data_IF_200740348489
#
_entry.id   IF_200740348489
#
_cell.length_a   1.000
_cell.length_b   1.000
_cell.length_c   1.000
_cell.angle_alpha   90.00
_cell.angle_beta   90.00
_cell.angle_gamma   90.00
#
_symmetry.space_group_name_H-M   'P 1'
#
loop_
_entity.id
_entity.type
_entity.pdbx_description
1 polymer ?
#
# COMPACT_ATOMS: atom_id res chain seq x y z
N UNK A 1 -46.24 22.28 40.04
CA UNK A 1 -46.09 21.36 41.10
C UNK A 1 -44.80 20.90 40.66
N UNK A 2 -44.10 20.53 42.14
CA UNK A 2 -43.12 19.97 42.28
C UNK A 2 -42.52 18.97 41.24
N UNK A 3 -43.72 17.95 40.99
CA UNK A 3 -43.69 16.92 40.48
C UNK A 3 -43.09 17.11 39.01
N UNK A 4 -43.99 18.10 38.60
CA UNK A 4 -43.83 18.13 37.11
C UNK A 4 -42.64 19.17 36.51
N UNK A 5 -42.47 20.17 37.28
CA UNK A 5 -40.69 20.22 37.25
C UNK A 5 -39.85 19.27 37.29
N UNK A 6 -39.89 18.39 38.34
CA UNK A 6 -38.99 17.63 38.72
C UNK A 6 -39.33 16.92 37.27
N UNK A 7 -40.06 16.25 36.59
CA UNK A 7 -40.11 15.27 35.64
C UNK A 7 -39.93 15.73 33.95
N UNK A 8 -40.16 17.60 34.36
CA UNK A 8 -39.31 18.19 33.43
C UNK A 8 -38.27 18.30 33.31
N UNK A 9 -37.52 18.73 34.28
CA UNK A 9 -35.65 18.76 34.54
C UNK A 9 -35.44 16.99 34.15
N UNK A 10 -36.11 15.72 34.43
CA UNK A 10 -35.44 14.85 33.72
C UNK A 10 -35.85 14.59 32.49
N UNK A 11 -37.03 14.85 31.79
CA UNK A 11 -37.15 14.83 30.45
C UNK A 11 -36.22 15.68 29.83
N UNK A 12 -35.47 17.04 29.94
CA UNK A 12 -34.46 17.60 29.43
C UNK A 12 -33.30 17.11 29.66
N UNK A 13 -32.81 16.30 30.44
CA UNK A 13 -31.68 15.91 30.81
C UNK A 13 -31.52 14.51 29.97
N UNK A 14 -32.41 13.53 29.84
CA UNK A 14 -32.45 12.67 29.21
C UNK A 14 -32.30 13.14 27.59
N UNK A 15 -33.09 13.83 27.06
CA UNK A 15 -33.03 14.83 26.09
C UNK A 15 -31.27 14.76 25.23
N UNK A 16 -30.84 15.22 26.94
CA UNK A 16 -29.23 16.03 26.31
C UNK A 16 -28.44 14.77 26.27
N UNK A 17 -28.70 13.50 26.84
CA UNK A 17 -28.03 12.32 26.64
C UNK A 17 -28.24 11.71 25.65
N UNK A 18 -29.98 11.65 24.83
CA UNK A 18 -29.71 11.40 23.92
C UNK A 18 -28.58 11.78 22.80
N UNK A 19 -29.30 13.02 22.83
CA UNK A 19 -28.48 13.81 21.51
C UNK A 19 -26.98 13.51 21.46
N UNK A 20 -26.58 13.71 23.07
CA UNK A 20 -24.98 13.19 22.96
C UNK A 20 -24.68 12.00 22.32
N UNK A 21 -25.47 10.83 22.78
CA UNK A 21 -25.27 9.62 22.18
C UNK A 21 -25.52 9.25 21.02
N UNK A 22 -26.13 9.77 20.50
CA UNK A 22 -26.57 10.05 19.02
C UNK A 22 -25.45 11.21 18.01
N UNK A 23 -24.90 11.24 18.69
CA UNK A 23 -23.36 12.23 18.03
C UNK A 23 -22.39 11.32 17.97
N UNK A 24 -22.32 11.28 18.77
CA UNK A 24 -21.50 9.94 19.50
C UNK A 24 -21.37 8.60 18.52
N UNK A 25 -22.96 7.94 18.19
CA UNK A 25 -23.13 7.05 17.40
C UNK A 25 -22.41 7.53 16.08
N UNK A 26 -23.15 8.77 15.12
CA UNK A 26 -22.63 8.57 14.10
C UNK A 26 -21.68 9.03 13.66
N UNK A 27 -20.64 9.85 14.68
CA UNK A 27 -19.36 9.72 14.86
C UNK A 27 -18.55 8.61 14.74
N UNK A 28 -18.95 7.22 15.69
CA UNK A 28 -18.66 6.15 15.23
C UNK A 28 -19.42 5.02 14.33
N UNK A 29 -20.37 5.90 13.30
CA UNK A 29 -20.51 4.88 12.16
C UNK A 29 -20.09 5.58 11.31
N UNK A 30 -18.89 6.17 10.79
CA UNK A 30 -18.40 7.26 9.79
C UNK A 30 -16.71 6.89 10.13
N UNK A 31 -16.57 6.89 11.58
CA UNK A 31 -15.18 6.29 11.70
C UNK A 31 -15.50 4.78 11.10
N UNK A 32 -15.87 3.95 11.83
CA UNK A 32 -16.07 2.84 11.05
C UNK A 32 -16.24 2.71 9.75
N UNK A 33 -17.27 3.17 8.99
CA UNK A 33 -17.09 2.83 7.60
C UNK A 33 -15.89 3.33 6.92
N UNK A 34 -15.14 4.27 6.91
CA UNK A 34 -13.86 4.25 7.00
C UNK A 34 -13.18 2.99 7.23
N UNK A 35 -12.79 2.76 8.53
CA UNK A 35 -12.13 1.68 8.76
C UNK A 35 -12.48 0.32 7.79
N UNK A 36 -13.85 0.12 8.07
CA UNK A 36 -14.33 -0.79 6.85
C UNK A 36 -13.58 -0.87 5.34
N UNK A 37 -13.82 0.45 4.87
CA UNK A 37 -13.17 1.27 3.63
C UNK A 37 -11.39 0.89 3.32
N UNK A 38 -10.91 0.96 4.83
CA UNK A 38 -9.41 1.25 4.79
C UNK A 38 -8.81 -1.19 4.67
N UNK A 39 -9.89 -1.21 5.49
CA UNK A 39 -9.82 -2.76 5.45
C UNK A 39 -9.84 -3.48 4.14
N UNK A 40 -11.02 -3.49 3.37
CA UNK A 40 -11.05 -3.96 2.04
C UNK A 40 -10.16 -3.38 1.26
N UNK A 41 -9.42 -2.37 1.41
CA UNK A 41 -8.96 -1.91 0.21
C UNK A 41 -7.10 -2.10 0.95
N UNK A 42 -6.81 -2.34 1.80
CA UNK A 42 -5.27 -2.85 2.57
C UNK A 42 -5.05 -4.30 2.99
N UNK A 43 -6.73 -5.37 2.77
CA UNK A 43 -6.87 -6.54 3.66
C UNK A 43 -5.79 -7.21 3.26
N UNK A 44 -5.06 -7.45 2.14
CA UNK A 44 -4.58 -8.36 0.97
C UNK A 44 -2.96 -7.87 1.07
N UNK A 45 -2.77 -6.59 2.02
CA UNK A 45 -1.36 -6.07 1.96
C UNK A 45 -0.58 -7.16 2.24
N UNK A 46 -0.79 -7.85 3.44
CA UNK A 46 0.46 -8.93 4.15
C UNK A 46 0.25 -9.97 3.40
N UNK A 47 -0.29 -10.64 2.98
CA UNK A 47 -0.62 -11.73 1.58
C UNK A 47 0.01 -11.21 0.88
N UNK A 48 0.32 -10.16 -0.34
CA UNK A 48 0.77 -9.56 -1.53
C UNK A 48 1.67 -9.61 -1.39
N UNK A 49 2.90 -8.96 -0.11
CA UNK A 49 3.73 -8.54 0.44
C UNK A 49 4.50 -10.40 0.72
N UNK A 50 3.91 -11.14 0.97
CA UNK A 50 4.51 -12.65 1.19
C UNK A 50 4.77 -13.14 -0.34
N UNK A 51 3.96 -12.84 -1.12
CA UNK A 51 4.03 -13.53 -2.49
C UNK A 51 5.05 -12.86 -3.16
N UNK A 52 5.58 -11.63 -3.45
CA UNK A 52 6.66 -10.88 -3.57
C UNK A 52 8.18 -11.49 -3.90
N UNK A 53 8.43 -12.25 -2.57
CA UNK A 53 9.85 -13.41 -2.84
C UNK A 53 9.59 -14.26 -3.77
N UNK A 54 8.57 -14.86 -4.07
CA UNK A 54 8.05 -15.51 -4.95
C UNK A 54 7.87 -15.76 -6.50
N UNK A 55 7.54 -14.42 -6.47
CA UNK A 55 7.17 -13.39 -8.06
C UNK A 55 8.63 -13.22 -8.29
N UNK A 56 9.70 -12.99 -7.34
CA UNK A 56 11.45 -12.38 -7.34
C UNK A 56 11.70 -13.96 -7.83
N UNK A 57 11.62 -15.42 -7.43
CA UNK A 57 12.28 -16.10 -8.04
C UNK A 57 11.76 -16.61 -9.15
N UNK A 58 10.48 -16.49 -9.85
CA UNK A 58 9.84 -16.57 -10.81
C UNK A 58 10.74 -15.83 -11.99
N UNK A 59 10.98 -14.58 -11.40
CA UNK A 59 11.50 -13.76 -12.48
C UNK A 59 13.08 -14.40 -12.75
N UNK A 60 13.69 -14.76 -11.67
CA UNK A 60 15.08 -15.75 -11.43
C UNK A 60 14.89 -16.58 -13.12
N UNK A 61 13.89 -17.69 -12.70
CA UNK A 61 13.67 -18.43 -12.92
C UNK A 61 13.61 -18.93 -14.60
N UNK A 62 12.63 -17.87 -14.94
CA UNK A 62 12.11 -17.32 -16.31
C UNK A 62 12.96 -16.83 -17.21
N UNK A 63 13.99 -15.84 -16.82
CA UNK A 63 15.47 -15.75 -17.34
C UNK A 63 16.36 -16.62 -17.47
N UNK A 64 16.73 -17.57 -17.06
CA UNK A 64 17.59 -19.00 -17.17
C UNK A 64 16.86 -19.79 -18.14
N UNK A 65 15.45 -19.73 -18.04
CA UNK A 65 14.54 -20.76 -19.43
C UNK A 65 13.52 -20.16 -20.09
N UNK A 66 13.57 -21.12 -21.36
CA UNK A 66 12.66 -20.30 -22.39
C UNK A 66 11.18 -21.02 -22.72
N UNK A 67 10.91 -21.48 -21.16
CA UNK A 67 10.06 -22.26 -21.17
C UNK A 67 8.32 -21.33 -21.37
N UNK A 68 8.02 -21.59 -22.31
CA UNK A 68 6.85 -20.55 -23.02
C UNK A 68 5.65 -20.81 -21.71
N UNK A 69 5.46 -21.90 -21.56
CA UNK A 69 4.26 -22.63 -20.89
C UNK A 69 4.15 -22.20 -19.21
N UNK A 70 5.31 -22.42 -18.58
CA UNK A 70 5.57 -21.73 -17.71
C UNK A 70 5.43 -19.89 -17.21
N UNK A 71 5.51 -19.49 -18.38
CA UNK A 71 5.89 -18.01 -19.16
C UNK A 71 4.52 -17.40 -19.00
N UNK A 72 3.53 -17.85 -19.76
CA UNK A 72 2.00 -18.04 -19.69
C UNK A 72 1.88 -18.30 -18.42
N UNK A 73 1.93 -19.04 -17.85
CA UNK A 73 0.77 -19.26 -16.47
C UNK A 73 1.38 -17.57 -15.36
N UNK A 74 2.95 -17.89 -15.75
CA UNK A 74 3.27 -16.57 -14.44
C UNK A 74 2.79 -15.13 -14.86
N UNK A 75 2.61 -14.68 -16.50
CA UNK A 75 1.93 -13.87 -17.06
C UNK A 75 0.67 -13.66 -16.34
N UNK A 76 -0.18 -14.86 -16.05
CA UNK A 76 -1.36 -15.00 -15.76
C UNK A 76 -1.32 -14.90 -14.56
N UNK A 77 -0.82 -15.05 -13.65
CA UNK A 77 -1.06 -14.56 -12.43
C UNK A 77 -0.48 -13.28 -12.13
N UNK A 78 0.16 -12.43 -12.87
CA UNK A 78 0.59 -10.94 -12.62
C UNK A 78 -0.15 -10.51 -12.86
N UNK A 79 -0.81 -10.72 -14.04
CA UNK A 79 -2.05 -9.67 -14.38
C UNK A 79 -3.36 -9.85 -13.44
N UNK A 80 -3.34 -10.99 -13.00
CA UNK A 80 -4.82 -11.15 -11.67
C UNK A 80 -4.20 -9.94 -10.73
N UNK A 81 -2.78 -10.32 -10.07
CA UNK A 81 -2.47 -9.35 -8.98
C UNK A 81 -2.48 -8.11 -9.47
N UNK A 82 -2.16 -7.45 -10.68
CA UNK A 82 -2.81 -6.19 -10.90
C UNK A 82 -3.93 -6.20 -10.90
N UNK A 83 -4.53 -6.22 -11.58
CA UNK A 83 -5.92 -5.90 -11.20
C UNK A 83 -6.19 -5.57 -9.54
N UNK A 84 -5.82 -7.06 -8.75
CA UNK A 84 -6.12 -6.67 -7.28
C UNK A 84 -5.48 -5.01 -6.69
N UNK A 85 -4.62 -4.48 -7.85
CA UNK A 85 -3.66 -3.26 -6.98
C UNK A 85 -2.10 -3.45 -7.35
N UNK A 86 -1.81 -4.15 -7.44
CA UNK A 86 -0.74 -4.73 -7.68
C UNK A 86 0.22 -3.88 -9.12
N UNK A 87 1.24 -2.83 -8.66
CA UNK A 87 1.63 -2.05 -9.77
C UNK A 87 3.49 -2.68 -9.14
N UNK A 88 4.33 -2.87 -10.28
CA UNK A 88 5.92 -2.92 -10.18
C UNK A 88 6.24 -1.27 -10.15
N UNK A 89 7.10 -0.50 -9.42
CA UNK A 89 7.64 0.31 -9.52
C UNK A 89 8.92 0.45 -11.12
N UNK A 90 8.46 1.51 -11.79
CA UNK A 90 9.42 1.60 -12.85
C UNK A 90 10.80 2.85 -12.17
N UNK A 91 11.62 2.15 -12.08
CA UNK A 91 12.87 3.14 -11.60
C UNK A 91 14.31 3.34 -11.98
N UNK A 92 14.35 2.50 -12.93
CA UNK A 92 15.77 2.46 -13.82
C UNK A 92 15.48 3.44 -14.67
N UNK A 93 16.94 4.75 -14.13
CA UNK A 93 17.08 5.86 -14.98
C UNK A 93 16.29 6.75 -14.43
N UNK A 94 15.62 6.83 -13.26
CA UNK A 94 15.17 7.89 -12.66
C UNK A 94 15.84 8.14 -11.63
N UNK A 95 15.46 9.35 -10.85
CA UNK A 95 16.46 10.05 -9.57
C UNK A 95 16.26 9.14 -8.28
N UNK A 96 16.98 8.86 -7.13
CA UNK A 96 16.82 8.66 -6.63
C UNK A 96 16.18 8.89 -5.96
N UNK A 97 14.85 8.48 -5.35
CA UNK A 97 13.86 8.95 -4.12
C UNK A 97 14.67 7.82 -2.92
N UNK A 98 14.24 8.69 -1.95
CA UNK A 98 14.59 7.50 -0.39
C UNK A 98 12.95 7.07 0.41
N UNK A 99 11.97 7.56 -0.59
CA UNK A 99 10.83 6.94 -0.39
C UNK A 99 10.49 6.59 -0.76
N UNK A 100 11.07 5.72 -2.14
CA UNK A 100 10.61 4.48 -2.81
C UNK A 100 11.75 3.80 -3.13
N UNK A 101 12.68 4.39 -2.65
CA UNK A 101 13.84 3.47 -3.30
C UNK A 101 14.85 2.88 -1.78
N UNK A 102 15.79 2.46 -1.78
CA UNK A 102 16.95 1.69 -1.08
C UNK A 102 18.10 1.76 -1.60
N UNK A 103 19.18 2.29 -1.21
CA UNK A 103 20.05 2.53 -2.39
C UNK A 103 21.25 1.34 -1.68
N UNK A 104 21.44 0.07 -2.17
CA UNK A 104 22.44 -0.77 -1.44
C UNK A 104 23.85 -0.74 -2.05
N UNK A 105 23.65 -0.06 -2.76
CA UNK A 105 25.30 -0.21 -4.10
C UNK A 105 25.07 1.11 -4.51
N UNK A 106 26.35 2.19 -4.18
CA UNK A 106 26.61 3.51 -5.15
C UNK A 106 27.83 2.93 -5.93
N UNK A 107 27.77 3.29 -7.28
CA UNK A 107 29.05 3.12 -8.24
C UNK A 107 28.76 4.53 -8.78
N UNK A 108 30.15 5.17 -9.76
CA UNK A 108 30.39 6.33 -9.87
C UNK A 108 29.33 6.71 -11.19
N UNK A 109 29.42 7.49 -11.99
CA UNK A 109 28.60 8.12 -12.88
C UNK A 109 29.71 8.09 -13.80
N UNK A 110 28.91 7.75 -14.89
CA UNK A 110 30.24 7.74 -16.25
C UNK A 110 29.19 9.14 -16.89
N UNK A 111 28.67 9.77 -16.81
CA UNK A 111 28.33 11.15 -16.32
C UNK A 111 27.72 12.07 -15.78
N UNK A 112 28.16 13.25 -15.65
CA UNK A 112 27.41 14.31 -14.83
C UNK A 112 26.27 14.13 -14.82
N UNK A 113 25.09 14.17 -15.60
CA UNK A 113 23.76 14.31 -15.72
C UNK A 113 23.36 12.84 -14.79
N UNK A 114 24.06 11.81 -14.89
CA UNK A 114 23.70 10.60 -14.05
C UNK A 114 23.79 10.33 -12.85
N UNK A 115 24.70 11.40 -12.41
CA UNK A 115 24.42 11.83 -10.44
C UNK A 115 23.44 11.81 -9.93
N UNK A 116 22.95 10.60 -8.98
CA UNK A 116 21.92 10.81 -8.15
C UNK A 116 20.69 9.87 -9.18
N UNK A 117 21.22 9.32 -10.18
CA UNK A 117 19.94 8.38 -11.06
C UNK A 117 20.51 7.41 -10.57
N UNK A 118 19.39 6.16 -10.39
CA UNK A 118 19.10 4.33 -10.16
C UNK A 118 19.78 4.31 -11.92
N UNK A 119 20.91 3.30 -11.45
CA UNK A 119 21.70 3.02 -12.48
C UNK A 119 21.11 1.15 -12.91
N UNK A 120 20.81 0.58 -11.73
CA UNK A 120 20.10 -0.53 -11.77
C UNK A 120 19.09 -1.12 -10.70
N UNK A 121 18.18 -2.04 -10.77
CA UNK A 121 17.53 -2.34 -9.82
C UNK A 121 18.06 -4.13 -9.47
N UNK A 122 18.18 -3.96 -8.18
CA UNK A 122 18.49 -5.38 -7.67
C UNK A 122 17.25 -6.44 -7.37
N UNK A 123 16.32 -5.11 -6.71
CA UNK A 123 15.29 -6.08 -6.30
C UNK A 123 13.79 -4.86 -6.57
N UNK A 124 12.64 -5.55 -7.14
CA UNK A 124 11.79 -4.51 -7.87
C UNK A 124 11.12 -4.28 -6.15
N UNK A 125 10.25 -2.92 -6.24
CA UNK A 125 9.68 -2.57 -5.70
C UNK A 125 8.64 -2.30 -6.17
N UNK A 126 7.45 -2.72 -5.39
CA UNK A 126 5.58 -2.49 -5.46
C UNK A 126 4.94 -1.35 -5.06
N UNK A 127 4.42 -1.10 -5.66
CA UNK A 127 2.65 -0.32 -5.32
C UNK A 127 1.70 -1.49 -5.00
N UNK A 128 0.89 -1.27 -3.66
CA UNK A 128 0.16 -1.56 -3.68
C UNK A 128 -1.06 -0.89 -3.72
N UNK A 129 -2.68 -0.74 -4.34
CA UNK A 129 -3.56 0.23 -4.13
C UNK A 129 -2.61 1.72 -3.98
N UNK A 130 -1.72 2.24 -4.55
CA UNK A 130 -1.10 3.56 -4.57
C UNK A 130 0.02 3.83 -3.79
N UNK A 131 0.13 3.01 -2.59
CA UNK A 131 0.78 2.75 -1.41
C UNK A 131 2.01 1.73 -1.46
N UNK A 132 3.25 2.02 -0.99
CA UNK A 132 4.41 1.61 -1.31
C UNK A 132 4.06 0.35 -0.36
N UNK A 133 4.34 -1.10 -1.68
CA UNK A 133 4.51 -2.46 -0.49
C UNK A 133 5.67 -2.37 -0.23
N UNK A 134 6.63 -2.61 -0.83
CA UNK A 134 7.84 -2.55 -0.92
C UNK A 134 8.98 -1.83 -1.74
N UNK A 135 10.26 -1.43 -0.90
CA UNK A 135 10.54 -0.71 -1.61
C UNK A 135 11.54 -1.05 -2.48
N UNK A 136 11.79 -0.41 -4.04
CA UNK A 136 12.81 -1.05 -4.81
C UNK A 136 14.68 -1.23 -3.96
N UNK A 137 15.23 -1.89 -4.15
CA UNK A 137 16.31 -1.93 -3.67
C UNK A 137 17.22 -1.63 -5.18
N UNK A 138 18.09 -0.31 -5.21
CA UNK A 138 18.58 0.30 -6.17
C UNK A 138 20.17 0.30 -6.10
N UNK A 139 20.81 0.66 -7.32
CA UNK A 139 22.09 0.57 -7.00
C UNK A 139 22.15 2.13 -8.25
N UNK A 140 22.88 2.75 -7.15
CA UNK A 140 22.65 4.59 -7.35
C UNK A 140 23.96 4.96 -7.78
N UNK A 141 24.36 6.03 -9.12
CA UNK A 141 25.32 6.71 -9.65
C UNK A 141 25.36 7.85 -8.99
N UNK A 142 26.94 8.16 -8.39
CA UNK A 142 27.42 9.06 -7.71
C UNK A 142 28.43 10.21 -7.92
#
# INVERSE_FOLDING_TARGET
SIKVQEMGEKLAELNDKYLRLYSEYENYRKRTNLEKADLLINGSREMMKAILPVIDDFERALAATEDEGVKLIYNKMLKILEQKGLKAMEVKGEKFDENLHEAITRIPAAEEAMKGTVVDVVEKGYYLNDKVLRYAKVVVAF
#
